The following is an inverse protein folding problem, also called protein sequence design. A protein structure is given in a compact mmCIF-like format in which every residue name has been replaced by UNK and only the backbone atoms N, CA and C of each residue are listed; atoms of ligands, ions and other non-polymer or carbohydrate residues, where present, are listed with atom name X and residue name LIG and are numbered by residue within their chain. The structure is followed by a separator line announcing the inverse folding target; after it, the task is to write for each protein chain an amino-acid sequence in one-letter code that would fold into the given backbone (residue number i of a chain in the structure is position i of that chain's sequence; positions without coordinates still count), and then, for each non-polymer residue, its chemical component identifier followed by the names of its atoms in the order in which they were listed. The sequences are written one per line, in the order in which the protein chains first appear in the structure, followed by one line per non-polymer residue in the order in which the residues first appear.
data_IF_252042451234
#
_entry.id   IF_252042451234
#
_cell.length_a   1.000
_cell.length_b   1.000
_cell.length_c   1.000
_cell.angle_alpha   90.00
_cell.angle_beta   90.00
_cell.angle_gamma   90.00
#
_symmetry.space_group_name_H-M   'P 1'
#
loop_
_entity.id
_entity.type
_entity.pdbx_description
1 polymer ?
#
# COMPACT_ATOMS: atom_id res chain seq x y z
N UNK A 1 27.58 -5.62 -11.79
CA UNK A 1 27.80 -6.91 -11.02
C UNK A 1 25.96 -6.94 -10.66
N UNK A 2 25.59 -8.14 -11.18
CA UNK A 2 23.75 -8.01 -10.98
C UNK A 2 23.73 -8.63 -9.55
N UNK A 3 22.85 -7.93 -8.92
CA UNK A 3 22.56 -7.96 -7.34
C UNK A 3 21.40 -8.36 -7.47
N UNK A 4 20.97 -9.85 -7.72
CA UNK A 4 19.86 -10.77 -7.70
C UNK A 4 19.99 -11.17 -5.86
N UNK A 5 19.47 -10.07 -5.29
CA UNK A 5 19.27 -10.42 -3.73
C UNK A 5 17.68 -11.14 -3.76
N UNK A 6 17.61 -12.50 -3.48
CA UNK A 6 16.37 -13.24 -2.87
C UNK A 6 16.43 -12.27 -1.53
N UNK A 7 15.02 -11.90 -1.70
CA UNK A 7 14.06 -11.01 -0.51
C UNK A 7 13.52 -11.84 0.25
N UNK A 8 13.56 -13.21 0.53
CA UNK A 8 13.11 -14.00 1.58
C UNK A 8 13.52 -13.65 3.22
N UNK A 9 12.62 -12.78 3.80
CA UNK A 9 12.37 -13.38 5.22
C UNK A 9 12.06 -11.84 6.13
N UNK A 10 10.50 -12.47 6.66
CA UNK A 10 9.96 -11.56 7.66
C UNK A 10 10.66 -11.01 8.84
N UNK A 11 10.99 -10.16 9.12
CA UNK A 11 10.48 -9.85 10.83
C UNK A 11 11.85 -9.48 11.97
N UNK A 12 13.01 -9.21 11.12
CA UNK A 12 13.93 -8.29 12.17
C UNK A 12 14.20 -7.39 11.66
N UNK A 13 13.74 -6.17 12.53
CA UNK A 13 14.47 -4.74 12.32
C UNK A 13 15.33 -4.58 11.76
N UNK A 14 15.59 -4.47 10.38
CA UNK A 14 17.48 -4.20 10.73
C UNK A 14 17.55 -2.80 11.11
N UNK A 15 18.80 -2.89 12.66
CA UNK A 15 19.61 -2.26 12.77
C UNK A 15 20.85 -1.94 11.99
N UNK A 16 20.60 -0.89 11.56
CA UNK A 16 22.25 -0.17 11.07
C UNK A 16 23.17 -0.26 11.73
N UNK A 17 24.17 -0.93 12.23
CA UNK A 17 25.12 0.05 13.00
C UNK A 17 25.94 1.39 13.09
N UNK A 18 25.86 1.76 11.59
CA UNK A 18 26.60 3.31 11.69
C UNK A 18 24.77 4.64 11.82
N UNK A 19 23.81 3.93 12.19
CA UNK A 19 22.41 4.69 12.83
C UNK A 19 22.84 4.80 14.52
N UNK A 20 22.55 5.38 14.51
CA UNK A 20 22.40 5.96 16.38
C UNK A 20 21.38 6.25 16.90
N UNK A 21 21.18 5.24 17.74
CA UNK A 21 19.31 5.25 18.22
C UNK A 21 18.79 6.58 18.63
N UNK A 22 19.86 7.28 18.86
CA UNK A 22 19.34 8.90 18.85
C UNK A 22 19.44 9.77 17.32
N UNK A 23 19.60 8.88 16.44
CA UNK A 23 19.75 9.94 15.18
C UNK A 23 18.62 10.38 14.83
N UNK A 24 18.40 11.68 14.21
CA UNK A 24 17.38 12.49 14.05
C UNK A 24 16.43 11.50 13.07
N UNK A 25 16.99 11.06 12.07
CA UNK A 25 16.26 10.35 11.24
C UNK A 25 16.34 8.92 11.81
N UNK A 26 16.62 8.22 12.98
CA UNK A 26 16.77 6.71 12.82
C UNK A 26 15.46 6.14 12.84
N UNK A 27 14.16 7.01 13.69
CA UNK A 27 12.94 6.13 12.89
C UNK A 27 12.43 5.82 11.71
N UNK A 28 12.81 6.69 10.64
CA UNK A 28 12.28 7.05 9.22
C UNK A 28 13.04 5.80 8.36
N UNK A 29 14.58 6.20 8.98
CA UNK A 29 15.51 4.74 8.52
C UNK A 29 14.74 3.49 9.04
N UNK A 30 14.50 3.21 10.03
CA UNK A 30 13.76 1.96 10.57
C UNK A 30 12.55 1.32 10.22
N UNK A 31 11.66 2.51 10.07
CA UNK A 31 10.24 2.12 9.46
C UNK A 31 10.43 1.81 7.67
N UNK A 32 11.28 2.55 6.94
CA UNK A 32 11.33 2.44 5.82
C UNK A 32 12.11 1.57 5.29
N UNK A 33 13.05 0.98 5.61
CA UNK A 33 13.95 -0.41 6.11
C UNK A 33 13.13 -1.55 6.59
N UNK A 34 12.10 -1.65 6.99
CA UNK A 34 11.02 -2.73 7.19
C UNK A 34 10.00 -3.17 6.03
N UNK A 35 10.07 -2.17 5.41
CA UNK A 35 9.37 -1.63 3.98
C UNK A 35 9.93 -2.21 2.96
N UNK A 36 11.10 -2.40 2.90
CA UNK A 36 12.14 -2.52 1.88
C UNK A 36 11.73 -1.03 1.14
N UNK A 37 11.26 0.25 1.31
CA UNK A 37 11.38 1.12 0.50
C UNK A 37 13.08 1.64 0.38
N UNK A 38 13.64 1.63 1.80
CA UNK A 38 14.67 1.92 1.77
C UNK A 38 15.98 1.15 2.14
N UNK A 39 16.95 0.41 1.42
CA UNK A 39 18.55 -0.34 1.80
C UNK A 39 19.43 0.31 2.34
N UNK A 40 20.35 -1.10 2.88
CA UNK A 40 21.75 -0.53 3.41
C UNK A 40 22.24 -1.08 2.68
N UNK A 41 22.94 -1.03 2.54
CA UNK A 41 25.06 -1.43 1.68
C UNK A 41 25.25 -2.89 1.93
N UNK A 42 25.46 -3.69 1.36
CA UNK A 42 26.55 -4.92 1.43
C UNK A 42 27.32 -5.52 2.54
N UNK A 43 27.53 -4.00 3.16
CA UNK A 43 28.56 -4.21 4.26
C UNK A 43 27.66 -3.54 5.81
N UNK A 44 26.36 -4.16 5.47
CA UNK A 44 25.45 -4.21 6.68
C UNK A 44 25.47 -2.56 6.77
N UNK A 45 25.85 -1.30 6.40
CA UNK A 45 25.52 0.06 7.07
C UNK A 45 24.69 0.55 6.22
N UNK A 46 24.05 1.98 6.83
CA UNK A 46 23.07 2.61 6.30
C UNK A 46 23.67 3.77 5.27
N UNK A 47 24.71 4.37 6.40
CA UNK A 47 25.27 5.43 5.55
C UNK A 47 24.18 6.93 5.51
N UNK A 48 23.87 7.13 6.71
CA UNK A 48 23.07 7.70 6.22
C UNK A 48 23.02 9.71 5.94
N UNK A 49 24.49 9.44 6.11
CA UNK A 49 25.29 11.64 5.68
C UNK A 49 25.40 11.26 4.38
N UNK A 50 25.78 10.10 3.64
CA UNK A 50 26.31 9.97 2.28
C UNK A 50 25.26 10.58 1.63
N UNK A 51 25.51 11.58 0.28
CA UNK A 51 24.65 12.06 -1.09
C UNK A 51 24.03 11.07 -1.85
N UNK A 52 23.03 11.06 -1.86
CA UNK A 52 22.04 9.78 -3.20
C UNK A 52 22.53 10.50 -4.36
N UNK A 53 22.53 9.97 -5.33
CA UNK A 53 22.44 10.16 -6.49
C UNK A 53 21.02 10.19 -7.32
N UNK A 54 20.96 11.14 -8.20
CA UNK A 54 19.67 11.39 -9.22
C UNK A 54 19.08 9.61 -9.59
N UNK A 55 19.87 8.62 -9.58
CA UNK A 55 19.38 7.19 -10.53
C UNK A 55 18.74 6.68 -9.32
N UNK A 56 19.75 6.79 -7.76
CA UNK A 56 18.98 6.24 -6.50
C UNK A 56 18.21 6.88 -6.15
N UNK A 57 17.64 8.03 -5.93
CA UNK A 57 16.53 8.61 -5.30
C UNK A 57 15.13 8.29 -6.64
N UNK A 58 15.51 8.46 -7.95
CA UNK A 58 14.49 8.20 -8.93
C UNK A 58 13.85 6.42 -7.93
N UNK A 59 14.70 5.31 -8.02
CA UNK A 59 14.36 4.17 -7.66
C UNK A 59 13.85 4.24 -6.36
N UNK A 60 14.05 5.05 -5.68
CA UNK A 60 13.57 4.82 -4.19
C UNK A 60 12.39 5.52 -3.66
N UNK A 61 12.19 6.71 -5.22
CA UNK A 61 11.02 6.83 -4.98
C UNK A 61 9.57 6.23 -5.70
N UNK A 62 9.93 5.46 -6.68
CA UNK A 62 9.56 4.64 -7.12
C UNK A 62 8.79 3.65 -6.12
N UNK A 63 9.79 2.71 -5.58
CA UNK A 63 9.79 1.86 -4.59
C UNK A 63 8.91 2.61 -3.51
N UNK A 64 8.95 3.43 -2.64
CA UNK A 64 7.89 4.33 -2.06
C UNK A 64 6.67 4.28 -2.29
N UNK A 65 6.19 4.70 -3.46
CA UNK A 65 4.94 4.69 -3.99
C UNK A 65 4.38 3.57 -4.43
N UNK A 66 5.28 2.10 -4.05
CA UNK A 66 4.74 0.83 -4.58
C UNK A 66 4.55 0.63 -6.00
N UNK A 67 4.90 1.34 -6.66
CA UNK A 67 4.86 1.56 -7.92
C UNK A 67 5.78 0.64 -9.16
N UNK A 68 6.98 -0.08 -8.46
CA UNK A 68 8.08 -0.84 -9.07
C UNK A 68 7.92 -1.84 -10.08
N UNK A 69 6.35 -2.42 -10.15
CA UNK A 69 6.28 -3.31 -11.35
C UNK A 69 4.94 -2.82 -12.33
N UNK A 70 4.82 -1.54 -12.29
CA UNK A 70 4.09 -0.89 -13.21
C UNK A 70 5.03 -0.75 -14.65
N UNK A 71 3.96 -1.05 -15.74
CA UNK A 71 4.93 -0.95 -16.87
C UNK A 71 5.10 -0.17 -17.80
N UNK A 72 5.79 0.44 -18.38
CA UNK A 72 5.72 1.59 -18.96
C UNK A 72 5.98 1.41 -20.75
N UNK A 73 4.64 2.21 -21.56
CA UNK A 73 5.05 1.10 -22.61
C UNK A 73 5.45 2.68 -23.47
N UNK A 74 5.62 3.84 -23.20
CA UNK A 74 6.38 4.45 -24.10
C UNK A 74 7.80 4.93 -23.39
N UNK A 75 8.80 3.93 -22.83
CA UNK A 75 10.14 4.56 -22.34
C UNK A 75 10.76 5.82 -23.14
N UNK A 76 11.31 7.02 -22.55
CA UNK A 76 11.74 8.08 -22.84
C UNK A 76 13.43 7.78 -23.56
N UNK A 77 14.10 7.83 -24.50
CA UNK A 77 15.33 8.03 -25.00
C UNK A 77 16.20 9.23 -23.86
N UNK A 78 17.12 8.72 -23.56
CA UNK A 78 18.61 9.61 -22.86
C UNK A 78 19.66 9.35 -23.83
N UNK A 79 20.73 9.96 -23.36
CA UNK A 79 21.89 9.53 -24.83
C UNK A 79 23.05 9.35 -23.53
N UNK A 80 23.01 9.22 -22.07
CA UNK A 80 23.28 9.00 -20.72
C UNK A 80 23.25 7.54 -20.28
N UNK A 81 22.27 6.99 -20.60
CA UNK A 81 21.37 5.94 -19.66
C UNK A 81 20.78 5.44 -20.69
N UNK A 82 21.08 3.74 -21.03
CA UNK A 82 20.12 2.49 -21.60
C UNK A 82 19.38 1.48 -21.26
N UNK A 83 19.15 0.74 -21.82
CA UNK A 83 17.96 0.05 -21.18
C UNK A 83 18.70 -1.34 -20.43
N UNK A 84 20.34 -1.14 -20.26
CA UNK A 84 20.80 -2.71 -19.62
C UNK A 84 21.26 -1.13 -18.03
N UNK A 85 20.79 -0.24 -18.26
CA UNK A 85 21.30 0.52 -16.79
C UNK A 85 20.76 0.22 -16.07
N UNK A 86 21.01 -0.26 -14.68
CA UNK A 86 20.53 -0.75 -13.13
C UNK A 86 19.05 -0.19 -12.95
N UNK A 87 19.17 1.52 -13.12
CA UNK A 87 17.84 2.13 -12.38
C UNK A 87 17.07 2.70 -14.00
N UNK A 88 16.91 2.19 -15.11
CA UNK A 88 16.65 2.36 -16.71
C UNK A 88 14.99 2.47 -16.09
N UNK A 89 14.86 1.48 -15.52
CA UNK A 89 13.17 1.21 -15.21
C UNK A 89 12.64 1.57 -14.69
N UNK A 90 12.88 2.25 -13.37
CA UNK A 90 12.85 3.24 -12.50
C UNK A 90 12.69 4.63 -13.04
N UNK A 91 13.20 5.25 -13.42
CA UNK A 91 13.64 6.30 -13.99
C UNK A 91 12.35 6.72 -15.21
N UNK A 92 12.32 5.60 -16.22
CA UNK A 92 11.23 5.41 -17.22
C UNK A 92 9.72 5.83 -16.23
N UNK A 93 9.39 5.17 -15.11
CA UNK A 93 8.41 4.53 -14.43
C UNK A 93 8.12 6.15 -13.58
N UNK A 94 9.52 7.18 -13.36
CA UNK A 94 9.49 8.24 -12.10
C UNK A 94 9.07 9.13 -13.15
N UNK A 95 9.06 9.50 -14.73
CA UNK A 95 9.09 9.77 -15.91
C UNK A 95 7.46 10.05 -16.17
N UNK A 96 6.78 8.71 -16.07
CA UNK A 96 5.50 8.07 -16.57
C UNK A 96 4.84 8.14 -15.35
N UNK A 97 5.04 8.82 -14.08
CA UNK A 97 4.55 9.35 -13.16
C UNK A 97 4.60 11.13 -12.94
N UNK A 98 5.12 11.33 -13.61
CA UNK A 98 5.39 12.55 -13.54
C UNK A 98 5.88 13.47 -12.57
N UNK A 99 6.60 12.83 -11.76
CA UNK A 99 7.71 12.43 -10.38
C UNK A 99 8.37 13.92 -10.81
N UNK A 100 9.19 13.37 -12.23
CA UNK A 100 10.76 13.97 -12.89
C UNK A 100 10.31 14.13 -14.15
N UNK A 101 10.61 15.72 -14.57
CA UNK A 101 10.48 16.49 -15.65
C UNK A 101 11.50 15.90 -16.95
N UNK A 102 11.05 15.54 -18.01
CA UNK A 102 12.09 15.30 -19.01
C UNK A 102 13.19 16.54 -18.92
N UNK A 103 14.49 16.54 -18.90
CA UNK A 103 14.74 18.10 -19.30
C UNK A 103 14.67 18.74 -21.17
N UNK A 104 14.42 19.78 -20.96
CA UNK A 104 13.91 20.52 -22.00
C UNK A 104 15.52 20.05 -23.01
N UNK A 105 15.19 19.91 -24.28
CA UNK A 105 16.44 19.27 -25.26
C UNK A 105 16.60 18.00 -25.28
N UNK A 106 15.75 17.12 -24.24
CA UNK A 106 15.52 15.79 -24.25
C UNK A 106 16.57 14.86 -23.93
N UNK A 107 17.96 14.93 -23.89
CA UNK A 107 19.22 14.32 -23.92
C UNK A 107 19.96 13.86 -22.66
N UNK A 108 19.79 13.99 -21.76
CA UNK A 108 20.90 13.62 -20.58
C UNK A 108 19.92 13.56 -18.98
N UNK A 109 19.80 12.67 -18.54
CA UNK A 109 19.43 12.20 -17.15
C UNK A 109 20.57 12.84 -16.47
N UNK A 110 21.32 12.56 -16.35
CA UNK A 110 22.57 12.56 -15.23
C UNK A 110 22.24 11.48 -14.15
N UNK A 111 22.84 9.97 -14.05
CA UNK A 111 22.32 9.35 -13.30
C UNK A 111 23.20 9.02 -12.16
N UNK A 112 24.46 9.76 -12.61
CA UNK A 112 25.44 9.72 -11.24
C UNK A 112 25.62 11.04 -10.01
N UNK A 113 24.81 12.12 -10.81
CA UNK A 113 24.75 13.04 -10.40
C UNK A 113 24.45 13.46 -9.07
N UNK A 114 24.79 13.88 -7.84
CA UNK A 114 24.26 13.81 -6.72
C UNK A 114 22.81 14.52 -6.96
N UNK A 115 21.45 14.55 -6.41
CA UNK A 115 20.42 14.87 -6.06
C UNK A 115 20.63 16.55 -5.32
N UNK A 116 19.69 17.54 -5.51
CA UNK A 116 20.28 18.55 -4.40
C UNK A 116 18.54 18.23 -3.89
N UNK A 117 18.72 19.38 -2.85
CA UNK A 117 17.07 19.46 -1.53
C UNK A 117 16.32 19.94 -3.15
N UNK A 118 16.75 20.79 -4.01
CA UNK A 118 15.12 21.38 -4.92
C UNK A 118 14.52 20.67 -5.76
N UNK A 119 15.47 19.52 -6.33
CA UNK A 119 15.15 18.81 -6.97
C UNK A 119 14.52 17.66 -6.35
N UNK A 120 14.80 17.04 -4.83
CA UNK A 120 14.16 16.10 -4.30
C UNK A 120 12.94 16.74 -3.55
N UNK A 121 12.44 17.71 -3.04
CA UNK A 121 11.75 18.02 -2.66
C UNK A 121 10.84 18.39 -4.45
N UNK A 122 10.97 18.60 -5.00
CA UNK A 122 10.01 18.87 -6.59
C UNK A 122 9.49 17.59 -6.75
N UNK A 123 10.35 16.38 -6.83
CA UNK A 123 10.02 15.18 -6.98
C UNK A 123 8.86 14.48 -5.99
N UNK A 124 9.03 14.71 -4.85
CA UNK A 124 8.22 14.67 -3.86
C UNK A 124 6.43 15.15 -3.71
N UNK A 125 6.61 16.77 -4.26
CA UNK A 125 5.80 17.10 -4.21
C UNK A 125 4.75 17.21 -5.86
N UNK A 126 5.44 16.84 -6.70
CA UNK A 126 4.85 16.05 -8.32
C UNK A 126 4.20 14.65 -7.96
N UNK A 127 4.63 14.12 -7.18
CA UNK A 127 3.82 12.69 -6.29
C UNK A 127 2.37 13.25 -5.86
N UNK A 128 1.92 14.61 -6.06
CA UNK A 128 0.84 14.76 -5.03
C UNK A 128 0.16 15.56 -6.10
N UNK A 129 -1.24 15.42 -5.80
CA UNK A 129 -2.41 16.28 -6.18
C UNK A 129 -2.32 17.72 -5.11
N UNK A 130 -1.98 18.88 -5.57
CA UNK A 130 -1.47 19.96 -4.49
C UNK A 130 -2.65 21.21 -5.11
N UNK A 131 -3.01 22.32 -3.77
CA UNK A 131 -3.44 23.66 -5.25
C UNK A 131 -2.48 24.11 -5.28
N UNK A 132 -2.47 24.89 -6.56
CA UNK A 132 -1.62 26.07 -7.23
C UNK A 132 -1.58 27.03 -6.23
N UNK A 133 -0.77 27.74 -5.83
CA UNK A 133 0.03 28.82 -5.62
C UNK A 133 0.99 29.63 -6.21
N UNK A 134 0.47 30.82 -6.09
CA UNK A 134 1.20 32.11 -6.56
C UNK A 134 2.85 32.35 -6.05
N UNK A 135 3.43 32.30 -6.99
CA UNK A 135 5.04 32.59 -6.60
C UNK A 135 5.31 33.43 -4.91
N UNK A 136 4.25 34.53 -4.86
CA UNK A 136 4.30 35.63 -3.98
C UNK A 136 3.78 34.62 -2.84
N UNK A 137 2.70 33.99 -2.81
CA UNK A 137 2.12 33.32 -2.05
C UNK A 137 3.94 32.27 -1.41
N UNK A 138 4.70 31.15 -2.11
CA UNK A 138 5.42 30.55 -2.19
C UNK A 138 6.45 31.19 -1.24
N UNK A 139 6.79 32.39 -1.42
CA UNK A 139 7.64 33.91 -1.14
C UNK A 139 6.94 33.80 0.37
N UNK A 140 6.38 34.82 0.54
CA UNK A 140 5.32 34.28 1.95
C UNK A 140 5.35 33.66 2.85
N UNK A 141 4.72 31.95 2.24
CA UNK A 141 5.36 31.07 3.40
C UNK A 141 6.86 30.42 4.10
N UNK A 142 7.66 31.15 2.75
CA UNK A 142 9.15 29.96 2.52
C UNK A 142 10.11 31.53 3.92
N UNK A 143 9.07 32.41 3.77
CA UNK A 143 10.17 33.64 4.47
C UNK A 143 10.80 33.79 6.00
N UNK A 144 10.84 32.66 6.71
CA UNK A 144 11.46 32.31 7.52
C UNK A 144 12.63 31.33 7.52
N UNK A 145 12.79 31.05 6.40
CA UNK A 145 14.39 30.30 5.73
C UNK A 145 14.76 31.60 5.25
N UNK A 146 16.43 31.24 5.75
CA UNK A 146 17.15 32.40 5.73
C UNK A 146 18.26 32.31 4.79
N UNK A 147 18.16 30.99 4.29
CA UNK A 147 18.67 31.15 2.54
C UNK A 147 17.64 30.78 0.98
N UNK A 148 16.85 31.35 1.27
CA UNK A 148 15.19 31.47 0.67
C UNK A 148 16.20 31.87 -1.16
N UNK A 149 16.94 32.77 -0.84
CA UNK A 149 17.49 33.75 -1.92
C UNK A 149 18.47 32.66 -2.94
N UNK A 150 18.71 31.61 -2.37
CA UNK A 150 19.38 30.39 -2.90
C UNK A 150 18.39 29.25 -3.69
N UNK A 151 17.02 29.03 -3.37
CA UNK A 151 15.92 28.36 -4.61
C UNK A 151 15.66 29.07 -5.68
N UNK A 152 16.24 28.44 -6.74
CA UNK A 152 16.08 28.36 -8.10
C UNK A 152 14.13 28.70 -8.14
N UNK A 153 14.20 29.99 -8.86
CA UNK A 153 12.47 30.36 -9.71
C UNK A 153 12.01 29.28 -10.01
N UNK A 154 12.25 28.11 -10.97
CA UNK A 154 11.78 26.76 -11.20
C UNK A 154 11.42 26.03 -9.88
N UNK A 155 11.87 26.18 -9.03
CA UNK A 155 11.73 25.32 -8.04
C UNK A 155 10.78 25.94 -6.69
N UNK A 156 10.51 27.40 -6.75
CA UNK A 156 10.05 27.72 -5.81
C UNK A 156 8.66 27.70 -5.32
N UNK A 157 7.82 27.36 -6.39
CA UNK A 157 6.64 26.75 -6.14
C UNK A 157 6.52 25.54 -5.14
N UNK A 158 7.52 25.19 -5.91
CA UNK A 158 7.37 23.38 -5.31
C UNK A 158 7.66 23.31 -3.68
N UNK A 159 8.93 24.18 -3.44
CA UNK A 159 9.22 24.60 -2.20
C UNK A 159 8.11 25.09 -1.23
N UNK A 160 7.68 25.87 -1.69
CA UNK A 160 5.68 26.67 -1.03
C UNK A 160 4.90 25.50 -0.70
N UNK A 161 4.79 24.51 -1.79
CA UNK A 161 4.22 23.83 -1.63
C UNK A 161 4.25 22.51 -0.87
N UNK A 162 5.27 21.96 -0.73
CA UNK A 162 6.06 21.44 0.35
C UNK A 162 6.32 22.31 2.22
N UNK A 163 6.53 23.21 2.51
CA UNK A 163 6.13 24.07 3.10
C UNK A 163 4.52 24.48 3.68
N UNK A 164 3.85 24.69 2.89
CA UNK A 164 2.07 23.69 2.80
C UNK A 164 2.11 22.94 3.92
N UNK A 165 2.31 21.73 3.16
CA UNK A 165 2.36 20.21 3.58
C UNK A 165 3.00 19.79 4.57
N UNK A 166 3.91 20.63 4.92
CA UNK A 166 4.79 19.90 6.40
C UNK A 166 5.55 19.07 5.58
N UNK A 167 6.16 18.94 4.52
CA UNK A 167 6.83 17.98 4.02
C UNK A 167 8.20 17.98 4.07
N UNK A 168 8.67 19.46 4.33
CA UNK A 168 9.99 20.05 4.33
C UNK A 168 11.18 19.40 5.54
N UNK A 169 12.16 18.74 5.23
CA UNK A 169 12.90 18.17 6.42
C UNK A 169 13.93 19.16 7.10
N UNK A 170 13.46 19.24 8.27
CA UNK A 170 14.15 19.88 9.84
C UNK A 170 15.47 19.29 9.74
N UNK A 171 16.61 19.54 9.55
CA UNK A 171 17.75 18.77 10.27
C UNK A 171 18.25 19.71 11.93
N UNK A 172 18.18 18.71 12.99
CA UNK A 172 18.45 19.40 13.72
C UNK A 172 19.89 20.77 13.85
N UNK A 173 19.81 22.07 13.84
CA UNK A 173 20.53 22.95 14.33
C UNK A 173 20.39 23.56 12.51
N UNK A 174 19.90 23.27 12.29
CA UNK A 174 19.67 23.95 10.61
C UNK A 174 18.13 24.02 10.12
N UNK A 175 17.11 24.00 11.30
CA UNK A 175 15.67 24.38 11.08
C UNK A 175 15.14 25.48 9.80
N UNK A 176 16.00 26.34 9.87
CA UNK A 176 15.69 27.70 8.99
C UNK A 176 16.40 28.00 7.72
N UNK A 177 16.92 26.86 7.29
CA UNK A 177 17.50 26.41 5.80
C UNK A 177 16.81 25.33 5.11
N UNK A 178 16.49 26.01 3.77
CA UNK A 178 16.20 25.11 2.73
C UNK A 178 17.25 24.01 2.42
N UNK A 179 18.58 24.92 2.28
CA UNK A 179 19.51 24.14 1.54
C UNK A 179 19.51 23.89 -0.37
N UNK A 180 18.66 24.56 -0.28
CA UNK A 180 18.46 24.31 -1.94
C UNK A 180 19.22 23.64 -2.96
N UNK A 181 20.26 23.93 -2.93
CA UNK A 181 21.21 23.43 -4.11
C UNK A 181 22.24 22.91 -3.38
N UNK A 182 22.62 22.61 -2.31
CA UNK A 182 23.57 21.19 -1.77
C UNK A 182 22.91 19.56 -2.13
N UNK A 183 23.53 18.91 -2.11
CA UNK A 183 23.22 17.79 -2.22
C UNK A 183 22.37 17.30 -0.58
N UNK A 184 21.64 16.36 -1.40
CA UNK A 184 20.51 15.25 -0.36
C UNK A 184 21.27 14.58 0.31
N UNK A 185 21.46 13.94 1.59
CA UNK A 185 21.87 12.97 2.14
C UNK A 185 20.87 11.81 2.41
N UNK A 186 21.32 10.77 2.85
CA UNK A 186 20.24 9.56 2.28
C UNK A 186 19.52 9.69 3.28
N UNK A 187 19.76 10.17 4.82
CA UNK A 187 18.56 10.08 5.98
C UNK A 187 17.76 11.35 5.72
N UNK A 188 18.11 12.20 4.90
CA UNK A 188 17.49 13.51 4.60
C UNK A 188 15.98 12.88 3.63
N UNK A 189 16.44 12.12 2.55
CA UNK A 189 15.96 11.91 1.38
C UNK A 189 14.52 10.40 2.33
N UNK A 190 15.46 9.56 2.80
CA UNK A 190 14.52 9.07 3.72
C UNK A 190 13.17 9.79 4.35
N UNK A 191 13.20 10.83 4.97
CA UNK A 191 12.27 11.50 5.56
C UNK A 191 10.89 12.27 4.63
N UNK A 192 11.86 12.74 3.79
CA UNK A 192 11.18 12.83 2.32
C UNK A 192 10.37 12.22 2.13
N UNK A 193 10.82 11.05 1.90
CA UNK A 193 10.04 9.88 1.35
C UNK A 193 8.82 9.24 2.31
N UNK A 194 9.15 9.31 3.54
CA UNK A 194 8.45 9.22 4.21
C UNK A 194 7.07 10.23 4.44
N UNK A 195 7.39 11.20 4.07
CA UNK A 195 6.39 12.33 4.08
C UNK A 195 5.79 11.79 3.01
N UNK A 196 6.57 11.56 1.67
CA UNK A 196 5.87 11.62 0.28
C UNK A 196 4.75 10.49 0.30
N UNK A 197 4.83 9.19 1.20
CA UNK A 197 4.26 7.87 1.40
C UNK A 197 3.01 8.58 1.97
N UNK A 198 3.28 9.27 3.06
CA UNK A 198 1.79 9.56 4.10
C UNK A 198 0.68 10.35 2.89
N UNK A 199 1.68 11.38 2.25
CA UNK A 199 0.61 12.81 1.52
C UNK A 199 -0.29 11.93 0.38
N UNK A 200 0.95 10.79 -0.26
CA UNK A 200 0.05 10.33 -1.51
C UNK A 200 -0.47 9.68 -1.62
N UNK A 201 -0.72 8.73 -0.34
CA UNK A 201 -1.88 7.72 0.17
C UNK A 201 -3.46 8.61 0.09
N UNK A 202 -3.29 9.93 0.60
CA UNK A 202 -4.50 10.83 0.20
C UNK A 202 -4.87 11.59 -0.45
N UNK A 203 -3.87 12.32 -1.24
CA UNK A 203 -3.85 12.87 -1.97
C UNK A 203 -3.16 12.58 -3.40
N UNK A 204 -2.73 11.13 -4.17
CA UNK A 204 -1.92 11.30 -5.13
C UNK A 204 -2.18 12.04 -6.42
N UNK A 205 -1.06 12.34 -7.18
CA UNK A 205 -1.11 12.80 -8.14
C UNK A 205 -1.98 12.23 -9.72
N UNK A 206 -2.57 12.30 -10.56
CA UNK A 206 -3.95 11.78 -11.30
C UNK A 206 -3.09 10.47 -12.27
N UNK A 207 -1.65 10.55 -12.19
CA UNK A 207 -1.64 9.26 -12.37
C UNK A 207 -0.99 8.43 -12.00
N UNK A 208 -0.72 8.79 -10.96
CA UNK A 208 -0.64 7.49 -9.75
C UNK A 208 -1.77 7.25 -8.62
N UNK A 209 -3.04 8.13 -9.22
CA UNK A 209 -4.12 7.39 -8.70
C UNK A 209 -4.30 6.26 -9.52
N UNK A 210 -4.54 6.46 -10.68
CA UNK A 210 -4.71 5.65 -12.20
C UNK A 210 -4.37 4.44 -11.75
N UNK A 211 -2.90 4.58 -11.59
CA UNK A 211 -2.17 3.41 -11.19
C UNK A 211 -2.76 2.85 -10.17
N UNK A 212 -2.70 3.15 -8.97
CA UNK A 212 -3.38 2.65 -7.55
C UNK A 212 -4.83 2.20 -7.59
N UNK A 213 -5.39 2.59 -8.67
CA UNK A 213 -6.65 2.31 -8.86
C UNK A 213 -6.68 1.15 -9.64
N UNK A 214 -6.42 0.01 -9.72
CA UNK A 214 -6.53 -1.53 -10.68
C UNK A 214 -8.01 -1.44 -10.77
N UNK A 215 -8.81 -1.14 -11.80
CA UNK A 215 -9.75 -1.65 -12.40
C UNK A 215 -10.10 -2.56 -13.06
N UNK A 216 -11.02 -3.72 -12.59
CA UNK A 216 -11.10 -4.96 -13.26
C UNK A 216 -12.79 -5.08 -13.83
N UNK A 217 -12.51 -5.66 -14.97
CA UNK A 217 -13.78 -5.75 -15.42
C UNK A 217 -14.66 -6.70 -14.52
N UNK A 218 -14.43 -7.73 -13.77
CA UNK A 218 -15.56 -8.44 -13.09
C UNK A 218 -14.82 -9.14 -11.75
N UNK A 219 -16.14 -9.11 -10.63
CA UNK A 219 -15.65 -9.38 -9.46
C UNK A 219 -16.67 -9.12 -8.67
N UNK A 220 -17.19 -9.78 -7.25
CA UNK A 220 -18.33 -9.41 -6.62
C UNK A 220 -18.61 -8.58 -6.36
N UNK A 221 -19.17 -7.49 -6.31
CA UNK A 221 -19.76 -6.06 -6.52
C UNK A 221 -19.75 -5.68 -4.57
N UNK A 222 -19.53 -5.02 -4.16
CA UNK A 222 -19.63 -4.99 -2.73
C UNK A 222 -20.06 -3.25 -2.93
N UNK A 223 -21.42 -3.18 -2.43
CA UNK A 223 -21.86 -1.71 -3.59
C UNK A 223 -21.53 -0.59 -2.37
N UNK A 224 -21.52 -0.90 -1.14
CA UNK A 224 -21.02 -0.35 0.07
C UNK A 224 -20.07 0.62 0.34
N UNK A 225 -19.09 -0.42 -0.42
CA UNK A 225 -17.46 0.20 -0.48
C UNK A 225 -16.89 0.99 -0.95
N UNK A 226 -16.09 2.26 -1.14
CA UNK A 226 -15.57 3.27 -1.44
C UNK A 226 -14.12 3.44 -1.34
N UNK A 227 -13.64 4.13 -2.32
CA UNK A 227 -12.38 4.29 -2.64
C UNK A 227 -11.92 5.31 -2.32
N UNK A 228 -11.07 5.99 -1.25
CA UNK A 228 -10.84 7.32 -1.11
C UNK A 228 -8.92 7.55 -1.27
N UNK A 229 -8.19 8.13 -2.30
CA UNK A 229 -7.16 8.52 -2.24
C UNK A 229 -6.45 6.81 -2.89
N UNK A 230 -5.57 6.48 -1.49
CA UNK A 230 -4.94 5.17 -2.03
C UNK A 230 -5.61 4.08 -1.03
N UNK A 231 -6.66 4.57 -0.13
CA UNK A 231 -7.54 3.46 0.38
C UNK A 231 -8.51 3.10 0.18
N UNK A 232 -8.90 1.64 0.41
CA UNK A 232 -10.40 1.00 -0.21
C UNK A 232 -10.97 0.88 1.51
N UNK A 233 -12.34 1.27 1.69
CA UNK A 233 -13.17 0.66 2.87
C UNK A 233 -14.00 -0.18 2.40
N UNK A 234 -14.34 -1.06 3.18
CA UNK A 234 -15.59 -2.15 3.59
C UNK A 234 -16.21 -1.64 4.31
N UNK A 235 -17.48 -1.10 4.63
CA UNK A 235 -17.87 -0.47 5.55
C UNK A 235 -18.21 -1.57 6.77
N UNK A 236 -18.62 -1.73 8.01
CA UNK A 236 -19.58 -2.77 8.69
C UNK A 236 -20.80 -2.99 8.25
N UNK A 237 -21.73 -4.52 7.99
CA UNK A 237 -22.73 -4.95 7.58
C UNK A 237 -22.91 -4.81 6.03
N UNK A 238 -21.43 -4.90 5.60
CA UNK A 238 -21.29 -5.69 3.93
C UNK A 238 -20.69 -7.22 3.72
N UNK A 239 -21.26 -7.90 2.84
CA UNK A 239 -21.60 -9.38 2.75
C UNK A 239 -20.21 -9.29 2.33
N UNK A 240 -19.44 -10.15 2.61
CA UNK A 240 -18.45 -11.34 1.63
C UNK A 240 -18.66 -12.69 1.56
N UNK A 241 -18.40 -13.08 0.06
CA UNK A 241 -18.30 -14.43 -0.07
C UNK A 241 -17.22 -15.27 0.04
N UNK A 242 -16.43 -15.94 0.96
CA UNK A 242 -15.84 -16.89 1.31
C UNK A 242 -15.90 -18.87 0.57
N UNK A 243 -14.91 -19.08 -0.27
CA UNK A 243 -14.71 -20.34 -0.36
C UNK A 243 -13.94 -21.39 0.67
N UNK A 244 -14.59 -22.30 1.17
CA UNK A 244 -13.85 -22.80 2.43
C UNK A 244 -12.95 -23.98 1.54
N UNK A 245 -11.84 -24.30 1.96
CA UNK A 245 -10.65 -25.21 1.62
C UNK A 245 -10.85 -26.79 2.65
N UNK A 246 -11.48 -26.68 3.90
CA UNK A 246 -11.29 -27.83 4.01
C UNK A 246 -13.30 -28.14 4.58
N UNK A 247 -13.57 -28.94 4.89
CA UNK A 247 -15.02 -29.69 4.82
C UNK A 247 -14.99 -29.05 6.98
N UNK A 248 -16.37 -28.05 6.75
CA UNK A 248 -17.13 -27.95 7.66
C UNK A 248 -18.39 -28.59 8.03
N UNK A 249 -19.13 -28.87 9.23
CA UNK A 249 -19.96 -29.47 9.85
C UNK A 249 -20.46 -29.44 11.17
N UNK A 250 -21.89 -29.12 11.08
CA UNK A 250 -22.56 -29.04 12.42
C UNK A 250 -22.27 -30.07 13.30
N UNK A 251 -22.24 -31.55 12.15
CA UNK A 251 -21.94 -32.81 13.32
C UNK A 251 -20.54 -33.22 13.45
N UNK A 252 -19.16 -32.44 12.84
CA UNK A 252 -17.85 -33.35 13.17
C UNK A 252 -17.23 -32.32 13.54
N UNK A 253 -17.26 -31.07 13.21
CA UNK A 253 -16.54 -29.52 13.77
C UNK A 253 -16.84 -29.36 15.32
N UNK A 254 -15.85 -28.89 15.84
CA UNK A 254 -16.30 -27.88 17.23
C UNK A 254 -16.07 -26.68 16.89
N UNK A 255 -16.63 -26.07 18.42
CA UNK A 255 -16.18 -24.70 18.54
C UNK A 255 -15.34 -24.31 18.65
N UNK A 256 -14.78 -23.39 18.26
CA UNK A 256 -13.21 -22.72 18.06
C UNK A 256 -12.10 -23.72 17.36
N UNK A 257 -12.67 -24.24 16.26
CA UNK A 257 -12.14 -24.57 15.34
C UNK A 257 -11.39 -23.95 14.03
N UNK A 258 -10.43 -23.98 13.79
CA UNK A 258 -9.92 -22.71 12.79
C UNK A 258 -9.88 -23.76 11.23
N UNK A 259 -10.75 -22.93 10.82
CA UNK A 259 -11.14 -23.43 9.26
C UNK A 259 -9.85 -22.30 8.16
N UNK A 260 -9.46 -23.30 7.32
CA UNK A 260 -9.02 -22.12 5.92
C UNK A 260 -10.04 -22.02 4.70
N UNK A 261 -9.84 -20.29 4.06
CA UNK A 261 -10.52 -20.38 2.95
C UNK A 261 -10.07 -19.10 2.01
N UNK A 262 -10.97 -19.32 0.95
CA UNK A 262 -9.84 -18.02 0.38
C UNK A 262 -11.01 -17.22 -0.44
N UNK A 263 -10.90 -15.92 -1.22
CA UNK A 263 -11.91 -15.20 -1.84
C UNK A 263 -11.92 -15.90 -2.66
N UNK A 264 -12.75 -16.46 -3.10
CA UNK A 264 -13.49 -17.06 -4.77
C UNK A 264 -13.31 -15.93 -5.89
N UNK A 265 -13.27 -15.18 -6.03
CA UNK A 265 -13.57 -13.89 -6.75
C UNK A 265 -12.67 -12.66 -6.24
N UNK A 266 -12.53 -11.91 -7.45
CA UNK A 266 -11.99 -10.45 -6.81
C UNK A 266 -13.08 -9.48 -6.16
N UNK A 267 -13.17 -8.98 -5.04
CA UNK A 267 -14.33 -8.17 -4.67
C UNK A 267 -13.89 -6.62 -5.41
N UNK A 268 -14.86 -5.99 -5.32
CA UNK A 268 -14.79 -4.78 -5.92
C UNK A 268 -15.90 -3.63 -5.45
N UNK A 269 -15.49 -2.62 -6.04
CA UNK A 269 -16.55 -1.06 -5.89
C UNK A 269 -17.42 -1.64 -6.64
N UNK A 270 -18.25 -0.57 -6.57
CA UNK A 270 -19.36 -0.13 -8.11
C UNK A 270 -18.39 0.41 -9.17
N UNK A 271 -17.63 1.18 -8.82
CA UNK A 271 -16.59 1.68 -9.90
C UNK A 271 -15.80 0.96 -10.34
N UNK A 272 -15.48 -0.41 -10.04
CA UNK A 272 -14.25 -1.89 -10.56
C UNK A 272 -13.65 -1.80 -10.20
N UNK A 273 -13.09 -0.68 -9.03
CA UNK A 273 -12.14 -1.19 -8.19
C UNK A 273 -11.72 -2.09 -7.39
N UNK A 274 -10.32 -2.87 -7.19
CA UNK A 274 -10.07 -4.38 -6.63
C UNK A 274 -9.72 -3.42 -5.42
N UNK A 275 -10.19 -4.17 -4.17
CA UNK A 275 -10.34 -4.21 -2.82
C UNK A 275 -9.66 -5.60 -2.32
N UNK A 276 -10.22 -6.74 -2.67
CA UNK A 276 -9.68 -8.02 -2.70
C UNK A 276 -9.24 -8.49 -4.01
N UNK A 277 -8.15 -9.11 -3.52
CA UNK A 277 -7.83 -10.01 -5.13
C UNK A 277 -8.67 -11.60 -4.83
N UNK A 278 -8.84 -12.23 -5.80
CA UNK A 278 -9.23 -13.42 -6.03
C UNK A 278 -8.02 -14.52 -5.25
N UNK A 279 -8.34 -15.58 -4.38
CA UNK A 279 -7.39 -16.53 -3.99
C UNK A 279 -6.72 -16.06 -2.84
N UNK A 280 -7.46 -15.08 -2.36
CA UNK A 280 -6.87 -14.13 -1.04
C UNK A 280 -7.15 -15.18 0.31
N UNK A 281 -6.16 -15.30 0.76
CA UNK A 281 -6.42 -16.47 1.92
C UNK A 281 -7.39 -15.80 3.35
N UNK A 282 -8.25 -16.64 3.14
CA UNK A 282 -8.64 -16.00 4.63
C UNK A 282 -8.73 -17.28 6.36
N UNK A 283 -8.47 -16.99 7.22
CA UNK A 283 -8.49 -17.64 8.28
C UNK A 283 -9.81 -17.33 8.76
N UNK A 284 -10.92 -18.33 9.18
CA UNK A 284 -11.97 -18.63 10.23
C UNK A 284 -11.82 -19.17 11.31
N UNK A 285 -13.19 -18.99 11.97
CA UNK A 285 -12.97 -19.72 13.05
C UNK A 285 -14.64 -20.07 13.58
N UNK A 286 -15.12 -21.66 13.84
CA UNK A 286 -16.40 -22.16 13.71
C UNK A 286 -16.97 -21.62 15.44
N UNK A 287 -17.66 -20.64 14.92
CA UNK A 287 -18.35 -19.65 16.36
C UNK A 287 -19.39 -20.41 17.28
N UNK A 288 -20.30 -21.25 16.55
CA UNK A 288 -21.23 -22.23 17.15
C UNK A 288 -21.57 -23.48 16.17
N UNK A 289 -21.42 -24.51 17.04
CA UNK A 289 -21.55 -25.92 16.28
C UNK A 289 -22.24 -26.76 16.93
N UNK A 290 -23.97 -26.67 16.49
CA UNK A 290 -25.13 -27.93 16.63
C UNK A 290 -25.55 -29.28 15.95
N UNK A 291 -25.65 -30.00 16.46
CA UNK A 291 -26.31 -31.11 15.75
C UNK A 291 -27.78 -30.99 15.51
N UNK A 292 -28.01 -31.08 14.43
CA UNK A 292 -29.20 -31.03 14.24
C UNK A 292 -30.12 -32.58 14.97
N UNK A 293 -31.38 -32.77 15.30
CA UNK A 293 -32.28 -33.67 16.17
C UNK A 293 -33.35 -33.90 15.19
N UNK A 294 -33.88 -35.21 14.68
CA UNK A 294 -34.59 -35.28 13.91
C UNK A 294 -36.17 -35.17 15.02
N UNK A 295 -36.99 -34.04 14.44
CA UNK A 295 -38.65 -33.49 15.39
C UNK A 295 -37.87 -32.82 16.04
N UNK A 296 -36.74 -32.42 16.61
CA UNK A 296 -36.31 -31.59 17.77
C UNK A 296 -35.78 -30.08 17.31
N UNK A 297 -34.70 -29.97 16.60
CA UNK A 297 -33.77 -29.12 16.52
C UNK A 297 -32.97 -29.23 15.14
N UNK A 298 -33.01 -28.30 14.31
CA UNK A 298 -32.19 -28.14 13.06
C UNK A 298 -30.54 -28.03 13.46
N UNK A 299 -29.95 -28.40 13.08
CA UNK A 299 -28.39 -27.89 12.83
C UNK A 299 -27.97 -26.45 12.91
N UNK A 300 -26.64 -26.51 13.55
CA UNK A 300 -26.33 -24.93 13.92
C UNK A 300 -25.13 -25.06 12.99
N UNK A 301 -24.55 -24.09 12.20
CA UNK A 301 -22.72 -24.09 11.89
C UNK A 301 -22.87 -22.39 11.97
N UNK A 302 -22.29 -21.88 12.47
CA UNK A 302 -22.11 -20.28 12.33
C UNK A 302 -20.51 -20.43 12.36
N UNK A 303 -20.23 -19.46 11.77
CA UNK A 303 -18.82 -18.85 11.41
C UNK A 303 -18.45 -17.59 11.76
N UNK A 304 -16.79 -17.88 11.71
CA UNK A 304 -16.59 -16.17 11.44
C UNK A 304 -14.98 -15.90 11.23
N UNK A 305 -15.20 -14.78 10.66
CA UNK A 305 -13.24 -14.53 10.06
C UNK A 305 -12.54 -14.07 11.58
N UNK A 306 -11.69 -14.80 11.24
CA UNK A 306 -10.40 -13.94 12.65
C UNK A 306 -9.29 -12.97 11.39
N UNK A 307 -8.87 -13.39 10.19
CA UNK A 307 -7.81 -13.09 9.92
C UNK A 307 -8.08 -13.57 8.23
N UNK A 308 -7.22 -12.22 7.53
CA UNK A 308 -6.85 -11.87 6.12
C UNK A 308 -5.28 -12.11 6.05
N UNK A 309 -4.65 -13.16 4.79
CA UNK A 309 -3.68 -12.62 4.31
C UNK A 309 -3.33 -12.37 3.84
N UNK A 310 -2.70 -11.05 3.27
CA UNK A 310 -2.07 -10.21 2.47
C UNK A 310 -1.36 -10.73 1.26
N UNK A 311 -1.06 -9.73 0.11
CA UNK A 311 0.07 -10.50 -1.04
C UNK A 311 1.69 -10.38 -0.50
N UNK A 312 1.82 -9.43 0.70
CA UNK A 312 3.05 -9.30 1.68
C UNK A 312 2.92 -10.77 2.80
N UNK A 313 2.51 -11.45 2.40
CA UNK A 313 2.09 -12.37 4.57
C UNK A 313 1.87 -11.54 5.52
N UNK A 314 1.29 -10.54 5.34
CA UNK A 314 0.96 -9.92 6.66
C UNK A 314 -0.35 -10.36 6.65
N UNK A 315 -0.87 -10.70 8.26
CA UNK A 315 -2.00 -11.13 8.72
C UNK A 315 -2.71 -10.14 9.49
N UNK A 316 -3.59 -9.72 8.55
CA UNK A 316 -4.72 -8.72 9.14
C UNK A 316 -6.17 -9.43 10.21
N UNK A 317 -6.60 -8.74 10.96
CA UNK A 317 -7.59 -9.01 11.85
C UNK A 317 -8.94 -8.78 10.92
N UNK A 318 -9.63 -9.38 10.67
CA UNK A 318 -11.04 -9.25 9.84
C UNK A 318 -12.08 -10.18 10.94
N UNK A 319 -12.76 -8.66 11.76
CA UNK A 319 -14.08 -9.40 12.29
C UNK A 319 -15.49 -9.66 11.55
N UNK A 320 -15.66 -10.88 11.36
CA UNK A 320 -16.93 -11.36 10.14
C UNK A 320 -17.77 -12.32 11.02
N UNK A 321 -19.14 -12.58 10.76
CA UNK A 321 -19.64 -13.79 10.95
C UNK A 321 -20.80 -13.99 9.88
N UNK A 322 -20.64 -15.61 9.86
CA UNK A 322 -22.15 -15.92 8.79
C UNK A 322 -22.46 -17.19 9.36
N UNK A 323 -23.90 -17.45 9.02
CA UNK A 323 -24.42 -19.15 9.05
C UNK A 323 -24.20 -19.78 7.47
N UNK A 324 -23.91 -20.44 8.01
CA UNK A 324 -24.06 -21.28 6.97
C UNK A 324 -24.81 -22.54 6.21
N UNK A 325 -25.77 -21.86 5.40
CA UNK A 325 -27.12 -21.66 5.33
C UNK A 325 -27.31 -22.96 3.51
N UNK A 326 -27.65 -24.34 3.56
CA UNK A 326 -28.28 -24.58 2.68
C UNK A 326 -29.28 -24.04 1.44
N UNK A 327 -28.53 -23.46 0.23
CA UNK A 327 -29.56 -22.74 -0.31
C UNK A 327 -30.54 -23.75 -0.78
N UNK A 328 -31.59 -23.83 -0.58
CA UNK A 328 -32.97 -24.61 -1.42
C UNK A 328 -34.46 -24.19 -1.88
N UNK A 329 -34.78 -24.75 -2.66
CA UNK A 329 -35.93 -24.56 -2.91
C UNK A 329 -36.85 -24.40 -2.29
N UNK A 330 -37.85 -23.68 -2.54
CA UNK A 330 -39.48 -23.43 -1.42
C UNK A 330 -39.88 -24.65 -1.24
N UNK A 331 -39.82 -25.46 -1.54
CA UNK A 331 -40.43 -27.20 -1.16
C UNK A 331 -39.70 -27.47 -0.28
N UNK A 332 -38.30 -27.53 -0.26
CA UNK A 332 -37.30 -27.96 1.06
C UNK A 332 -37.47 -26.78 1.85
N UNK A 333 -37.48 -25.53 2.23
CA UNK A 333 -37.93 -24.99 3.44
C UNK A 333 -38.94 -25.22 4.15
N UNK A 334 -40.05 -25.67 3.25
CA UNK A 334 -41.61 -25.63 3.95
C UNK A 334 -40.56 -27.24 4.88
N UNK A 335 -40.05 -28.25 3.66
CA UNK A 335 -39.73 -29.64 4.48
C UNK A 335 -38.97 -29.51 5.90
N UNK A 336 -38.27 -28.15 5.76
CA UNK A 336 -36.99 -27.91 7.07
C UNK A 336 -38.25 -27.67 8.27
N UNK A 337 -39.14 -26.93 7.55
CA UNK A 337 -40.50 -26.29 8.60
C UNK A 337 -40.76 -27.28 9.34
N UNK A 338 -41.24 -28.61 8.89
CA UNK A 338 -41.67 -29.33 8.89
C UNK A 338 -41.22 -30.57 9.98
N UNK A 339 -39.96 -31.15 9.35
CA UNK A 339 -38.92 -32.37 9.76
C UNK A 339 -37.49 -31.56 10.06
N UNK A 340 -37.49 -31.12 11.52
CA UNK A 340 -36.58 -31.07 12.30
C UNK A 340 -35.38 -31.72 11.98
N UNK A 341 -34.13 -31.89 11.78
CA UNK A 341 -32.86 -32.85 11.77
C UNK A 341 -31.63 -32.51 11.03
N UNK A 342 -32.22 -31.47 10.23
CA UNK A 342 -30.99 -30.89 9.26
C UNK A 342 -29.89 -30.48 9.68
N UNK A 343 -28.53 -31.55 9.29
CA UNK A 343 -27.50 -31.58 9.02
C UNK A 343 -26.52 -30.14 8.30
N UNK A 344 -25.72 -29.41 8.72
CA UNK A 344 -25.48 -28.53 8.09
C UNK A 344 -23.83 -28.84 7.38
N UNK A 345 -23.45 -28.71 6.38
CA UNK A 345 -22.21 -28.94 6.45
C UNK A 345 -21.54 -27.80 4.70
N UNK A 346 -20.71 -27.83 4.89
CA UNK A 346 -19.74 -27.03 3.59
C UNK A 346 -18.82 -27.73 3.45
N UNK A 347 -19.08 -27.94 2.19
CA UNK A 347 -17.33 -28.61 1.08
C UNK A 347 -16.69 -27.76 0.94
N UNK A 348 -15.62 -28.67 0.93
CA UNK A 348 -13.95 -27.52 0.26
C UNK A 348 -14.97 -27.10 -1.29
N UNK A 349 -14.28 -25.95 -1.73
CA UNK A 349 -14.82 -25.44 -2.81
C UNK A 349 -16.31 -24.85 -2.59
N UNK A 350 -17.33 -25.04 -1.16
CA UNK A 350 -18.58 -24.25 -1.33
C UNK A 350 -18.29 -22.74 -0.69
N UNK A 351 -18.99 -22.08 -1.48
CA UNK A 351 -19.02 -20.83 -1.09
C UNK A 351 -19.88 -20.34 0.72
N UNK A 352 -19.65 -19.60 1.11
CA UNK A 352 -20.44 -18.98 1.87
C UNK A 352 -20.15 -18.01 2.32
N UNK A 353 -21.25 -17.03 2.88
CA UNK A 353 -21.60 -15.80 2.78
C UNK A 353 -20.71 -14.80 4.14
N UNK A 354 -20.20 -14.31 4.83
CA UNK A 354 -19.86 -13.58 5.56
C UNK A 354 -20.42 -12.08 5.73
N UNK A 355 -20.83 -11.67 6.55
CA UNK A 355 -20.92 -10.46 6.74
C UNK A 355 -20.01 -9.37 7.91
N UNK A 356 -19.74 -8.97 7.79
CA UNK A 356 -18.58 -7.82 8.06
C UNK A 356 -19.09 -7.24 9.56
N UNK A 357 -18.64 -7.41 10.94
CA UNK A 357 -18.70 -6.65 12.05
C UNK A 357 -18.22 -5.52 12.65
N UNK A 358 -17.07 -5.96 11.86
CA UNK A 358 -16.02 -4.55 11.90
C UNK A 358 -16.23 -3.83 10.66
N UNK A 359 -15.46 -2.44 10.20
CA UNK A 359 -15.38 -2.10 8.71
C UNK A 359 -13.97 -2.40 8.38
N UNK A 360 -13.28 -2.66 7.23
CA UNK A 360 -12.26 -2.71 7.06
C UNK A 360 -11.40 -1.98 5.92
N UNK A 361 -10.36 -1.60 6.37
CA UNK A 361 -9.58 -0.59 5.55
C UNK A 361 -8.36 -1.39 4.81
N UNK A 362 -8.38 -0.97 3.62
CA UNK A 362 -7.19 -1.36 2.75
C UNK A 362 -6.37 -0.25 2.29
N UNK A 363 -4.83 -0.50 2.28
CA UNK A 363 -4.32 0.19 1.84
C UNK A 363 -3.55 -0.44 0.47
N UNK A 364 -4.47 0.18 -0.83
CA UNK A 364 -4.05 -0.13 -2.14
C UNK A 364 -2.77 -0.07 -2.88
N UNK A 365 -1.84 0.89 -2.24
CA UNK A 365 -0.52 0.94 -2.69
C UNK A 365 0.08 -0.34 -2.86
N UNK A 366 -0.05 -1.34 -1.33
CA UNK A 366 0.92 -2.50 -1.17
C UNK A 366 0.26 -3.54 -1.39
N UNK A 367 -0.88 -3.22 -2.21
CA UNK A 367 -2.01 -4.40 -2.55
C UNK A 367 -3.17 -4.58 -1.53
N UNK A 368 -2.24 -4.90 -0.08
CA UNK A 368 -3.54 -4.64 1.30
C UNK A 368 -2.40 -4.64 2.54
N UNK A 369 -2.52 -3.62 3.32
CA UNK A 369 -2.53 -2.87 4.72
C UNK A 369 -3.94 -2.34 5.12
N UNK A 370 -4.36 -3.33 5.88
CA UNK A 370 -5.25 -3.14 7.18
C UNK A 370 -4.36 -1.90 7.65
N UNK A 371 -5.02 -0.90 7.99
CA UNK A 371 -4.38 0.23 8.85
C UNK A 371 -5.68 0.55 9.61
N UNK A 372 -5.55 0.57 10.89
CA UNK A 372 -6.39 0.88 11.95
C UNK A 372 -6.66 2.25 11.50
#
# INVERSE_FOLDING_TARGET
VVLSTNYASAGVAKIFPDVAANHWAAAQIKELSEKSVVVGYPDGTFKPDDNVTRAEFASMAIHALGQEHTKVIQPVNFTDIDEDFWAYDMIQKALYFELINCPQGGQKFRPDDNVSHEEAVTVIVNALTTADITPQKAKEVLRKYTDLNKVSDEFLIAAGKAEILDMNVHVPGEAYKLKAKEPATRAEITVLLKNMMEQAKLNPNKKLAEAMRKKTGEGFVIPEATVQGSYGTIPAGSTIPITVNKAISSQYSSQGEIYMGHAPINYITKDKFILVYQSTELQGIILQCQNGKWFVRNGILKVGNQAMTTLNDQRVELVASGEVVKNKNWFMKFVRKVFKGEKLNAKPGDVIMLKLDAPIKIDLTNGWVLTD
#
